data_IF_199915040876
#
_entry.id   IF_199915040876
#
_cell.length_a   1.000
_cell.length_b   1.000
_cell.length_c   1.000
_cell.angle_alpha   90.00
_cell.angle_beta   90.00
_cell.angle_gamma   90.00
#
_symmetry.space_group_name_H-M   'P 1'
#
loop_
_entity.id
_entity.type
_entity.pdbx_description
1 polymer ?
#
# COMPACT_ATOMS: atom_id res chain seq x y z
N UNK A 1 0.62 18.16 -11.24
CA UNK A 1 -0.11 18.45 -9.75
C UNK A 1 0.40 16.89 -9.40
N UNK A 2 1.53 16.94 -8.10
CA UNK A 2 1.82 15.79 -7.69
C UNK A 2 0.76 15.29 -7.30
N UNK A 3 -0.04 13.88 -7.08
CA UNK A 3 -0.80 13.02 -7.34
C UNK A 3 -0.70 12.83 -5.29
N UNK A 4 -1.52 13.01 -4.62
CA UNK A 4 -1.95 12.79 -3.26
C UNK A 4 -1.99 11.47 -2.92
N UNK A 5 -0.90 11.28 -1.73
CA UNK A 5 -1.18 9.59 -1.34
C UNK A 5 -2.98 9.35 -0.08
N UNK A 6 -3.46 8.78 -1.14
CA UNK A 6 -4.99 7.88 0.01
C UNK A 6 -4.46 7.51 1.19
N UNK A 7 -5.24 7.99 2.27
CA UNK A 7 -4.87 7.89 3.13
C UNK A 7 -6.24 8.69 4.39
N UNK A 8 -6.83 7.95 5.53
CA UNK A 8 -6.14 6.45 6.06
C UNK A 8 -6.83 5.36 5.15
N UNK A 9 -5.77 4.19 5.61
CA UNK A 9 -6.10 3.12 5.23
C UNK A 9 -6.43 2.42 5.64
N UNK A 10 -7.65 2.03 5.94
CA UNK A 10 -8.42 1.35 6.95
C UNK A 10 -9.04 -0.58 6.40
N UNK A 11 -8.70 -1.16 7.32
CA UNK A 11 -9.16 -2.75 7.87
C UNK A 11 -11.03 -2.32 7.47
N UNK A 12 -11.85 -2.81 7.13
CA UNK A 12 -13.51 -3.44 7.12
C UNK A 12 -13.19 -4.27 7.60
N UNK A 13 -12.55 -5.31 7.60
CA UNK A 13 -12.74 -6.27 7.93
C UNK A 13 -11.42 -7.20 7.45
N UNK A 14 -11.09 -8.99 8.40
CA UNK A 14 -9.89 -9.47 8.43
C UNK A 14 -9.62 -9.60 6.96
N UNK A 15 -9.97 -9.11 5.70
CA UNK A 15 -9.63 -9.48 4.32
C UNK A 15 -9.57 -8.36 3.64
N UNK A 16 -10.27 -7.32 4.12
CA UNK A 16 -10.99 -5.93 3.16
C UNK A 16 -10.12 -5.34 3.25
N UNK A 17 -9.34 -4.11 2.64
CA UNK A 17 -8.55 -3.03 2.85
C UNK A 17 -9.18 -1.98 2.50
N UNK A 18 -9.90 -0.88 2.51
CA UNK A 18 -10.57 0.36 1.99
C UNK A 18 -9.45 1.70 2.02
N UNK A 19 -9.80 2.96 1.18
CA UNK A 19 -8.77 3.91 1.27
C UNK A 19 -9.91 4.96 0.59
N UNK A 20 -10.27 6.20 0.86
CA UNK A 20 -10.84 7.25 0.66
C UNK A 20 -9.92 7.42 -1.17
N UNK A 21 -10.81 8.00 -2.13
CA UNK A 21 -10.42 8.37 -3.11
C UNK A 21 -9.73 9.82 -3.20
N UNK A 22 -8.70 9.80 -4.00
CA UNK A 22 -8.09 11.53 -3.84
C UNK A 22 -8.52 12.43 -5.17
N UNK A 23 -8.53 13.33 -5.25
CA UNK A 23 -9.19 14.60 -6.45
C UNK A 23 -8.17 14.18 -7.76
N UNK A 24 -6.75 13.78 -7.44
CA UNK A 24 -5.98 14.14 -8.21
C UNK A 24 -5.37 12.71 -8.91
N UNK A 25 -6.01 11.61 -8.72
CA UNK A 25 -5.62 9.96 -8.57
C UNK A 25 -6.97 9.52 -9.76
N UNK A 26 -6.53 8.74 -10.87
CA UNK A 26 -7.70 8.14 -11.61
C UNK A 26 -7.75 6.92 -11.16
N UNK A 27 -6.70 5.95 -10.61
CA UNK A 27 -6.67 4.63 -10.17
C UNK A 27 -5.64 4.71 -9.05
N UNK A 28 -5.72 3.14 -8.68
CA UNK A 28 -4.97 3.20 -6.88
C UNK A 28 -4.35 1.95 -6.83
N UNK A 29 -3.51 1.84 -6.19
CA UNK A 29 -2.22 0.65 -6.72
C UNK A 29 -1.94 0.08 -5.23
N UNK A 30 -2.14 -1.15 -4.41
CA UNK A 30 -1.97 -1.42 -3.57
C UNK A 30 -0.84 -2.63 -3.26
N UNK A 31 0.29 -2.60 -2.58
CA UNK A 31 1.43 -2.61 -1.97
C UNK A 31 1.03 -3.62 -0.63
N UNK A 32 1.80 -4.85 -0.86
CA UNK A 32 1.72 -5.78 0.40
C UNK A 32 3.18 -5.82 0.47
N UNK A 33 3.59 -6.19 1.47
CA UNK A 33 4.60 -6.48 2.73
C UNK A 33 4.27 -7.20 3.19
N UNK A 34 5.59 -8.26 4.69
CA UNK A 34 5.16 -9.07 5.77
C UNK A 34 6.38 -8.33 6.56
N UNK A 35 5.83 -8.31 7.51
CA UNK A 35 6.41 -8.13 9.02
C UNK A 35 6.79 -9.71 9.45
N UNK A 36 8.13 -9.47 9.81
CA UNK A 36 8.68 -10.72 10.23
C UNK A 36 8.10 -10.70 12.04
N UNK A 37 8.40 -11.83 12.69
CA UNK A 37 8.15 -11.80 13.93
C UNK A 37 8.94 -10.74 15.40
N UNK A 38 9.84 -10.65 14.61
CA UNK A 38 10.78 -9.81 15.62
C UNK A 38 10.71 -8.61 15.43
N UNK A 39 9.87 -7.99 14.59
CA UNK A 39 10.02 -6.46 14.05
C UNK A 39 7.91 -6.23 14.32
N UNK A 40 7.22 -6.88 15.04
CA UNK A 40 5.26 -6.44 14.89
C UNK A 40 5.21 -5.02 15.80
N UNK A 41 6.61 -4.33 16.36
CA UNK A 41 6.98 -3.30 17.31
C UNK A 41 7.02 -2.06 17.14
N UNK A 42 8.34 -1.97 15.81
CA UNK A 42 8.56 -0.95 15.17
C UNK A 42 9.81 -1.22 14.12
N UNK A 43 9.13 -0.66 13.16
CA UNK A 43 10.40 -0.85 11.52
C UNK A 43 11.90 0.80 11.61
N UNK A 44 12.81 0.09 12.15
CA UNK A 44 13.87 1.12 11.94
C UNK A 44 13.65 1.13 10.79
N UNK A 45 14.26 2.39 10.24
CA UNK A 45 14.02 2.99 8.64
C UNK A 45 15.06 2.13 7.85
N UNK A 46 15.04 1.28 6.60
CA UNK A 46 16.06 0.94 5.82
C UNK A 46 15.68 -0.39 5.73
N UNK A 47 15.90 -1.47 4.63
CA UNK A 47 16.45 -2.54 4.65
C UNK A 47 14.69 -3.63 5.28
N UNK A 48 13.93 -3.07 5.78
CA UNK A 48 12.73 -3.62 5.92
C UNK A 48 11.42 -3.91 5.38
N UNK A 49 11.23 -2.96 4.44
CA UNK A 49 10.27 -2.84 3.12
C UNK A 49 10.44 -3.88 2.05
N UNK A 50 9.32 -4.63 2.17
CA UNK A 50 9.41 -5.56 1.22
C UNK A 50 8.18 -5.27 0.67
N UNK A 51 7.71 -4.66 0.38
CA UNK A 51 6.07 -4.62 0.11
C UNK A 51 6.44 -4.84 -1.59
N UNK A 52 5.67 -5.46 -2.31
CA UNK A 52 5.79 -5.59 -3.87
C UNK A 52 4.15 -5.23 -4.49
N UNK A 53 4.12 -4.61 -5.16
CA UNK A 53 2.65 -4.95 -6.41
C UNK A 53 1.64 -5.86 -5.65
N UNK A 54 0.32 -5.46 -4.96
CA UNK A 54 -0.86 -6.46 -4.91
C UNK A 54 -1.95 -6.92 -5.86
N UNK A 55 -2.12 -5.52 -5.65
CA UNK A 55 -3.18 -4.99 -7.19
C UNK A 55 -3.04 -3.85 -7.75
N UNK A 56 -2.44 -3.54 -9.41
CA UNK A 56 -3.06 -2.65 -9.99
C UNK A 56 -4.46 -2.24 -10.11
N UNK A 57 -4.99 -0.81 -10.00
CA UNK A 57 -6.06 0.08 -10.47
C UNK A 57 -6.94 -1.76 -9.57
N UNK A 58 -7.90 -1.89 -10.36
CA UNK A 58 -9.31 -2.39 -10.01
C UNK A 58 -9.17 -4.08 -10.77
N UNK A 59 -8.00 -4.73 -10.45
CA UNK A 59 -7.62 -5.86 -10.96
C UNK A 59 -7.97 -7.08 -10.71
N UNK A 60 -8.67 -6.72 -9.64
CA UNK A 60 -9.40 -7.34 -8.54
C UNK A 60 -10.99 -7.34 -8.67
N UNK A 61 -11.16 -6.21 -9.31
CA UNK A 61 -12.66 -6.26 -9.49
C UNK A 61 -13.96 -6.29 -8.37
N UNK A 62 -12.91 -5.37 -7.45
CA UNK A 62 -13.64 -5.70 -6.09
C UNK A 62 -14.18 -3.54 -5.83
N UNK A 63 -13.50 -3.04 -6.52
CA UNK A 63 -13.98 -1.35 -6.53
C UNK A 63 -12.58 -1.01 -6.59
N UNK A 64 -12.67 0.41 -7.18
CA UNK A 64 -11.29 0.83 -7.22
C UNK A 64 -10.98 1.98 -5.62
N UNK A 65 -11.61 2.02 -4.96
CA UNK A 65 -10.79 2.13 -3.83
C UNK A 65 -11.10 0.85 -2.60
N UNK A 66 -11.03 -0.30 -3.04
CA UNK A 66 -10.67 -1.54 -1.88
C UNK A 66 -9.28 -2.28 -2.72
N UNK A 67 -9.29 -3.39 -1.77
CA UNK A 67 -8.17 -4.48 -2.16
C UNK A 67 -8.63 -5.42 -1.06
N UNK A 68 -9.07 -6.80 -1.44
CA UNK A 68 -9.45 -7.94 -1.12
C UNK A 68 -7.72 -9.11 -0.63
N UNK A 69 -7.66 -9.30 0.46
CA UNK A 69 -6.69 -10.32 0.46
C UNK A 69 -6.81 -11.02 1.60
N UNK A 70 -7.54 -12.56 0.90
CA UNK A 70 -8.00 -13.84 1.65
C UNK A 70 -7.00 -14.48 2.29
N UNK A 71 -5.62 -14.17 1.86
CA UNK A 71 -4.24 -14.99 2.40
C UNK A 71 -4.01 -14.84 3.87
N UNK A 72 -3.65 -15.69 4.46
CA UNK A 72 -3.33 -15.86 6.12
C UNK A 72 -1.83 -15.90 5.92
N UNK A 73 -0.89 -14.83 6.60
CA UNK A 73 0.76 -14.77 6.42
C UNK A 73 1.03 -15.70 7.56
N UNK A 74 2.02 -16.10 6.69
CA UNK A 74 3.04 -17.19 7.80
C UNK A 74 2.86 -16.90 8.99
N UNK A 75 3.07 -18.08 10.37
CA UNK A 75 2.68 -18.03 11.09
C UNK A 75 4.13 -17.14 11.84
N UNK A 76 3.54 -16.74 13.11
CA UNK A 76 4.44 -15.42 13.44
C UNK A 76 5.10 -14.19 12.62
N UNK A 77 4.53 -14.14 11.47
CA UNK A 77 3.90 -13.10 10.62
C UNK A 77 2.80 -11.71 10.52
N UNK A 78 3.38 -10.78 9.81
CA UNK A 78 1.64 -10.41 9.72
C UNK A 78 1.67 -9.82 8.34
N UNK A 79 0.83 -9.15 7.75
CA UNK A 79 1.08 -8.55 6.43
C UNK A 79 1.04 -6.85 6.26
N UNK A 80 1.27 -6.31 5.92
CA UNK A 80 1.02 -4.59 6.06
C UNK A 80 0.75 -4.63 4.48
N UNK A 81 -0.04 -3.26 4.58
CA UNK A 81 -0.72 -2.89 3.05
C UNK A 81 -0.75 -1.38 2.96
N UNK A 82 -0.14 -1.16 1.84
CA UNK A 82 0.19 0.45 1.52
C UNK A 82 -0.70 0.60 0.34
N UNK A 83 -0.93 1.75 0.21
CA UNK A 83 -1.62 2.75 -1.56
C UNK A 83 -1.02 3.78 -2.07
N UNK A 84 -1.19 3.95 -3.26
CA UNK A 84 -0.38 4.84 -3.59
C UNK A 84 -2.01 5.50 -4.85
N UNK A 85 -1.87 6.49 -4.85
CA UNK A 85 -2.95 7.17 -6.69
C UNK A 85 -1.77 7.44 -7.65
N UNK A 86 -2.31 7.11 -8.60
CA UNK A 86 -1.58 6.80 -10.20
C UNK A 86 -2.66 8.08 -10.52
N UNK A 87 -2.07 8.61 -11.70
CA UNK A 87 -2.78 9.63 -12.83
C UNK A 87 -1.81 9.82 -13.96
N UNK A 88 -2.17 10.27 -14.88
CA UNK A 88 -1.25 11.05 -16.05
C UNK A 88 0.29 11.93 -15.20
N UNK A 89 -0.08 12.41 -14.31
CA UNK A 89 0.73 13.33 -13.88
C UNK A 89 1.95 12.45 -12.72
N UNK A 90 1.85 10.64 -12.94
CA UNK A 90 2.46 9.66 -12.04
C UNK A 90 2.02 8.91 -11.10
N UNK A 91 2.39 8.40 -10.14
CA UNK A 91 2.26 7.84 -9.01
C UNK A 91 2.47 9.02 -7.66
N UNK A 92 2.24 8.76 -7.03
CA UNK A 92 1.94 9.08 -5.36
C UNK A 92 2.89 8.44 -4.84
N UNK A 93 3.48 8.82 -3.76
CA UNK A 93 4.29 7.85 -2.67
C UNK A 93 3.14 6.94 -1.81
N UNK A 94 3.46 6.28 -1.62
CA UNK A 94 3.31 4.94 -0.93
C UNK A 94 3.18 5.01 0.34
N UNK A 95 3.62 5.52 1.32
CA UNK A 95 3.50 5.60 2.38
C UNK A 95 4.54 6.88 3.29
N UNK A 96 4.61 6.59 4.32
CA UNK A 96 5.81 7.73 5.85
C UNK A 96 5.56 6.49 6.55
N UNK A 97 6.78 6.44 7.40
CA UNK A 97 6.78 5.54 8.55
C UNK A 97 6.05 6.72 9.74
N UNK A 98 5.91 5.60 10.27
CA UNK A 98 4.34 5.53 11.79
C UNK A 98 5.89 6.20 13.02
N UNK A 99 7.00 6.30 12.65
CA UNK A 99 7.94 7.27 13.52
C UNK A 99 8.59 8.07 12.79
N UNK A 100 8.88 9.57 13.62
CA UNK A 100 9.68 10.57 12.86
C UNK A 100 10.70 10.65 13.49
N UNK A 101 12.18 11.06 12.48
CA UNK A 101 11.72 11.66 11.43
C UNK A 101 12.14 9.61 10.80
N UNK A 102 11.17 9.98 9.40
CA UNK A 102 11.39 8.75 8.17
C UNK A 102 10.88 9.50 6.72
N UNK A 103 11.72 9.48 6.04
CA UNK A 103 10.77 9.43 4.56
C UNK A 103 10.31 8.94 3.97
N UNK A 104 9.53 8.89 3.13
CA UNK A 104 8.89 8.26 2.23
C UNK A 104 9.25 7.20 1.73
N UNK A 105 8.43 6.21 2.20
CA UNK A 105 8.26 4.46 2.19
C UNK A 105 8.84 4.35 0.70
N UNK A 106 9.97 3.48 0.21
CA UNK A 106 10.72 3.27 -1.07
C UNK A 106 9.18 2.37 -1.79
N UNK A 107 9.32 2.48 -3.04
CA UNK A 107 8.50 1.88 -3.99
C UNK A 107 9.81 0.98 -4.91
N UNK A 108 10.42 -0.53 -4.21
CA UNK A 108 10.99 -0.70 -5.26
C UNK A 108 10.46 -1.88 -6.36
N UNK A 109 9.88 -1.95 -6.17
CA UNK A 109 8.58 -2.80 -7.39
C UNK A 109 7.07 -2.08 -7.30
N UNK A 110 7.02 -1.24 -8.10
CA UNK A 110 5.55 -0.46 -8.68
C UNK A 110 4.49 -1.62 -9.21
N UNK A 111 3.33 -1.45 -9.05
CA UNK A 111 2.82 -1.59 -9.75
C UNK A 111 2.65 -1.38 -11.47
N UNK A 112 2.21 -1.98 -12.93
CA UNK A 112 2.51 -2.26 -13.48
C UNK A 112 1.37 -1.03 -13.76
N UNK A 113 1.65 0.10 -14.52
CA UNK A 113 0.50 1.02 -14.93
C UNK A 113 -0.30 0.68 -16.07
N UNK A 114 -1.80 0.60 -15.74
CA UNK A 114 -3.05 0.64 -16.49
C UNK A 114 -2.75 1.10 -17.44
N UNK A 115 -3.14 0.52 -19.21
CA UNK A 115 -3.14 1.05 -20.16
C UNK A 115 -4.12 2.52 -20.47
#
# INVERSE_FOLDING_TARGET
VQVSEPSPLNFRDPITIVWPPTPDATHWNTYRGTIPAKLLGSRLPASVYDQVCYESDDTGGNGATTAIDPTNPPLGTAFYYLTSGESACGESPIGEPSTPPGGVIPNTSPCPTPP
#
